data_IF_192336396901
#
_entry.id   IF_192336396901
#
_cell.length_a   1.000
_cell.length_b   1.000
_cell.length_c   1.000
_cell.angle_alpha   90.00
_cell.angle_beta   90.00
_cell.angle_gamma   90.00
#
_symmetry.space_group_name_H-M   'P 1'
#
loop_
_entity.id
_entity.type
_entity.pdbx_description
1 polymer ?
#
# COMPACT_ATOMS: atom_id res chain seq x y z
N UNK A 1 -2.14 21.31 25.75
CA UNK A 1 -1.76 20.33 25.35
C UNK A 1 -1.79 20.29 23.99
N UNK A 2 -0.60 20.15 22.91
CA UNK A 2 -0.91 20.28 21.75
C UNK A 2 -1.66 18.63 20.91
N UNK A 3 -2.08 18.63 20.16
CA UNK A 3 -2.29 17.46 19.57
C UNK A 3 -1.49 17.06 18.46
N UNK A 4 -1.59 15.76 18.24
CA UNK A 4 -0.69 15.25 16.95
C UNK A 4 -1.12 16.48 15.59
N UNK A 5 -2.13 16.41 15.13
CA UNK A 5 -2.91 17.23 14.27
C UNK A 5 -1.93 18.56 14.22
N UNK A 6 -2.00 19.19 15.43
CA UNK A 6 -1.77 20.43 15.50
C UNK A 6 -0.18 21.00 14.94
N UNK A 7 0.55 19.72 15.55
CA UNK A 7 1.95 19.80 15.23
C UNK A 7 2.58 19.06 14.35
N UNK A 8 1.88 18.06 13.58
CA UNK A 8 2.37 17.34 12.42
C UNK A 8 1.88 16.40 11.81
N UNK A 9 0.90 16.50 10.56
CA UNK A 9 0.19 16.38 10.10
C UNK A 9 0.77 15.49 8.81
N UNK A 10 0.97 14.16 8.41
CA UNK A 10 1.60 13.82 7.22
C UNK A 10 0.48 13.81 6.09
N UNK A 11 0.05 15.20 5.84
CA UNK A 11 -0.79 15.58 4.65
C UNK A 11 -0.15 14.73 3.20
N UNK A 12 0.82 14.10 2.61
CA UNK A 12 1.11 13.79 1.04
C UNK A 12 0.62 12.53 1.43
N UNK A 13 1.31 11.42 2.31
CA UNK A 13 0.63 9.97 2.89
C UNK A 13 -0.80 10.01 2.44
N UNK A 14 -1.14 10.82 4.01
CA UNK A 14 -3.01 10.42 3.86
C UNK A 14 -3.67 11.13 2.62
N UNK A 15 -3.54 12.04 1.95
CA UNK A 15 -3.66 12.67 0.55
C UNK A 15 -3.69 11.19 -0.11
N UNK A 16 -2.49 10.99 -0.81
CA UNK A 16 -2.10 9.45 -1.89
C UNK A 16 -2.81 8.70 -1.08
N UNK A 17 -3.02 8.07 -0.16
CA UNK A 17 -4.23 6.78 0.36
C UNK A 17 -5.42 7.72 0.14
N UNK A 18 -5.76 8.56 0.47
CA UNK A 18 -6.81 9.45 -0.05
C UNK A 18 -7.73 9.23 -1.43
N UNK A 19 -6.57 8.94 -2.20
CA UNK A 19 -6.78 9.96 -3.44
C UNK A 19 -7.07 7.87 -4.41
N UNK A 20 -5.99 7.18 -3.92
CA UNK A 20 -6.11 5.33 -4.32
C UNK A 20 -7.55 5.30 -3.65
N UNK A 21 -7.85 5.26 -2.20
CA UNK A 21 -9.43 4.73 -2.12
C UNK A 21 -10.40 5.43 -3.15
N UNK A 22 -10.36 6.72 -3.86
CA UNK A 22 -11.45 6.76 -4.27
C UNK A 22 -11.28 6.61 -5.95
N UNK A 23 -10.50 6.36 -6.03
CA UNK A 23 -9.44 5.76 -7.65
C UNK A 23 -10.31 4.32 -7.72
N UNK A 24 -10.60 3.35 -6.50
CA UNK A 24 -11.03 2.13 -6.53
C UNK A 24 -12.21 2.44 -6.20
N UNK A 25 -12.79 2.29 -7.99
CA UNK A 25 -14.01 2.20 -8.36
C UNK A 25 -14.92 0.86 -8.45
N UNK A 26 -14.17 -0.05 -8.83
CA UNK A 26 -14.49 -1.68 -8.60
C UNK A 26 -14.67 -1.90 -6.88
N UNK A 27 -13.93 -1.64 -5.85
CA UNK A 27 -14.09 -1.90 -4.99
C UNK A 27 -15.00 -0.99 -3.85
N UNK A 28 -15.62 -0.19 -4.06
CA UNK A 28 -16.87 0.81 -3.56
C UNK A 28 -18.15 -0.41 -3.88
N UNK A 29 -18.54 -0.18 -2.38
CA UNK A 29 -19.80 -1.03 -2.14
C UNK A 29 -21.00 -0.28 -2.71
N UNK A 30 -20.87 1.20 -2.82
CA UNK A 30 -22.05 2.23 -3.50
C UNK A 30 -21.56 2.57 -4.60
N UNK A 31 -22.30 2.79 -5.74
CA UNK A 31 -22.45 3.08 -7.22
C UNK A 31 -22.73 4.21 -7.11
N UNK A 32 -22.36 4.85 -9.06
CA UNK A 32 -23.00 6.53 -9.15
C UNK A 32 -24.23 6.48 -9.34
N UNK A 33 -24.36 8.08 -9.54
CA UNK A 33 -25.38 8.74 -9.05
C UNK A 33 -25.37 9.67 -8.33
N UNK A 34 -24.86 11.35 -8.20
CA UNK A 34 -25.94 12.47 -7.28
C UNK A 34 -25.18 12.83 -6.22
N UNK A 35 -24.47 12.26 -5.77
CA UNK A 35 -23.77 12.79 -4.43
C UNK A 35 -22.44 13.88 -4.73
N UNK A 36 -22.60 15.31 -5.21
CA UNK A 36 -21.53 16.17 -5.15
C UNK A 36 -20.86 16.39 -3.70
N UNK A 37 -21.17 16.17 -2.75
CA UNK A 37 -20.52 16.06 -1.30
C UNK A 37 -20.08 14.84 -1.11
N UNK A 38 -19.92 13.70 -1.87
CA UNK A 38 -19.51 12.19 -2.11
C UNK A 38 -19.19 11.27 -0.84
N UNK A 39 -18.39 10.20 -0.94
CA UNK A 39 -18.03 9.77 -0.17
C UNK A 39 -17.01 10.10 1.26
N UNK A 40 -16.55 10.65 1.94
CA UNK A 40 -15.01 11.01 2.55
C UNK A 40 -14.45 9.48 2.46
N UNK A 41 -12.93 9.71 2.00
CA UNK A 41 -11.95 8.19 2.37
C UNK A 41 -12.14 8.29 4.03
N UNK A 42 -12.47 6.79 3.74
CA UNK A 42 -12.27 6.36 5.29
C UNK A 42 -11.09 6.22 5.61
N UNK A 43 -9.59 6.84 4.78
CA UNK A 43 -8.34 6.55 5.70
C UNK A 43 -8.65 8.64 5.70
N UNK A 44 -8.84 8.98 5.23
CA UNK A 44 -8.50 10.49 5.56
C UNK A 44 -9.66 10.48 7.10
N UNK A 45 -10.52 10.12 7.52
CA UNK A 45 -11.34 10.50 8.58
C UNK A 45 -10.47 9.34 9.94
N UNK A 46 -9.73 8.37 9.82
CA UNK A 46 -8.97 7.83 10.49
C UNK A 46 -7.63 8.30 10.60
N UNK A 47 -7.42 8.67 10.09
CA UNK A 47 -6.07 9.67 9.99
C UNK A 47 -6.54 10.97 11.12
N UNK A 48 -7.24 11.88 10.60
CA UNK A 48 -7.94 12.73 11.82
C UNK A 48 -8.24 12.52 13.14
N UNK A 49 -8.82 11.57 13.47
CA UNK A 49 -9.18 10.88 14.68
C UNK A 49 -8.19 10.34 15.36
N UNK A 50 -7.39 9.61 14.81
CA UNK A 50 -6.41 8.99 15.24
C UNK A 50 -5.54 10.47 15.48
N UNK A 51 -4.76 11.42 14.33
CA UNK A 51 -4.48 12.74 14.93
C UNK A 51 -4.66 13.83 15.96
N UNK A 52 -6.17 13.83 16.22
CA UNK A 52 -6.89 14.62 17.42
C UNK A 52 -6.39 14.01 18.78
N UNK A 53 -6.54 12.38 19.02
CA UNK A 53 -6.38 11.71 20.18
C UNK A 53 -5.25 11.46 20.57
N UNK A 54 -3.98 11.37 19.22
CA UNK A 54 -2.71 11.38 20.12
C UNK A 54 -1.70 12.75 20.75
N UNK A 55 -1.52 12.35 21.49
CA UNK A 55 -0.51 14.22 22.14
C UNK A 55 0.43 14.01 21.08
N UNK A 56 0.85 14.95 20.97
CA UNK A 56 2.10 15.96 20.56
C UNK A 56 3.09 15.53 21.91
N UNK A 57 4.42 14.53 21.84
CA UNK A 57 5.48 14.74 22.87
C UNK A 57 6.46 15.49 22.12
N UNK A 58 7.40 15.36 23.10
CA UNK A 58 8.72 16.08 22.62
C UNK A 58 9.43 15.39 21.83
N UNK A 59 9.11 13.91 20.93
CA UNK A 59 9.44 13.16 20.29
C UNK A 59 8.92 13.02 19.12
N UNK A 60 8.84 14.32 18.20
CA UNK A 60 8.38 14.31 16.57
C UNK A 60 8.36 13.22 15.90
N UNK A 61 9.82 12.88 15.89
CA UNK A 61 9.54 11.30 15.28
C UNK A 61 9.25 10.17 15.73
N UNK A 62 9.45 10.03 16.17
CA UNK A 62 8.75 8.94 17.33
C UNK A 62 7.13 9.32 17.41
N UNK A 63 6.96 9.95 17.48
CA UNK A 63 4.95 10.44 17.50
C UNK A 63 4.91 10.07 15.69
N UNK A 64 5.53 10.36 14.79
CA UNK A 64 4.72 9.92 13.81
C UNK A 64 5.55 8.60 13.07
N UNK A 65 6.56 7.65 13.53
CA UNK A 65 6.28 6.67 13.69
C UNK A 65 5.19 6.04 13.93
N UNK A 66 4.66 6.12 15.00
CA UNK A 66 3.98 5.81 15.83
C UNK A 66 2.45 5.67 15.50
N UNK A 67 2.60 6.90 14.42
CA UNK A 67 1.31 7.42 13.45
C UNK A 67 0.98 6.68 12.52
N UNK A 68 2.45 6.54 11.74
CA UNK A 68 1.75 5.33 10.66
C UNK A 68 1.98 4.18 10.96
N UNK A 69 2.83 3.69 11.90
CA UNK A 69 2.77 1.96 12.21
C UNK A 69 0.95 2.04 12.62
N UNK A 70 -0.07 2.63 13.00
CA UNK A 70 -1.36 2.94 13.39
C UNK A 70 -2.49 3.31 12.11
N UNK A 71 -1.84 3.89 11.10
CA UNK A 71 -2.75 3.96 10.06
C UNK A 71 -2.09 2.64 9.06
N UNK A 72 -0.94 1.45 9.52
CA UNK A 72 -0.13 0.97 8.81
C UNK A 72 0.54 1.10 7.38
N UNK A 73 0.96 2.38 7.51
CA UNK A 73 1.61 3.21 6.55
C UNK A 73 3.00 3.01 6.70
N UNK A 74 3.68 2.53 7.78
CA UNK A 74 4.85 2.10 8.11
C UNK A 74 5.72 0.90 6.48
N UNK A 75 6.74 0.78 6.71
CA UNK A 75 7.28 -0.27 5.93
C UNK A 75 6.75 -1.50 5.89
N UNK A 76 6.50 -2.03 7.05
CA UNK A 76 6.19 -3.29 6.94
C UNK A 76 4.45 -3.32 6.74
N UNK A 77 3.53 -2.88 7.16
CA UNK A 77 2.16 -2.56 6.47
C UNK A 77 2.28 -2.35 5.50
N UNK A 78 3.08 -1.22 4.56
CA UNK A 78 3.14 -1.51 3.17
C UNK A 78 3.80 -2.31 2.74
N UNK A 79 4.45 -3.09 3.19
CA UNK A 79 4.99 -4.53 2.70
C UNK A 79 3.71 -5.65 2.56
N UNK A 80 3.37 -5.90 3.56
CA UNK A 80 1.68 -6.61 4.07
C UNK A 80 0.73 -5.97 3.39
N UNK A 81 0.17 -5.02 2.50
CA UNK A 81 -0.52 -4.67 1.95
C UNK A 81 0.17 -4.69 0.53
N UNK A 82 1.23 -4.81 -0.05
CA UNK A 82 1.64 -5.06 -1.33
C UNK A 82 1.13 -6.56 -1.89
N UNK A 83 0.03 -6.08 -3.03
CA UNK A 83 -0.57 -6.95 -3.20
C UNK A 83 -0.37 -7.32 -5.43
N UNK A 84 0.30 -6.30 -5.75
CA UNK A 84 0.49 -6.25 -7.09
C UNK A 84 2.23 -6.65 -7.51
N UNK A 85 2.44 -7.51 -7.78
CA UNK A 85 3.55 -7.91 -9.10
C UNK A 85 4.48 -6.97 -10.04
N UNK A 86 5.43 -6.47 -9.58
CA UNK A 86 6.41 -5.23 -10.48
C UNK A 86 6.10 -5.59 -11.19
N UNK A 87 5.78 -4.77 -12.73
CA UNK A 87 5.71 -5.41 -13.80
C UNK A 87 7.90 -5.29 -14.13
N UNK A 88 7.99 -6.26 -14.95
CA UNK A 88 9.09 -6.92 -14.99
C UNK A 88 10.51 -5.75 -15.71
N UNK A 89 9.90 -4.94 -16.54
CA UNK A 89 10.88 -3.76 -17.12
C UNK A 89 11.60 -3.06 -15.60
N UNK A 90 10.21 -2.41 -14.59
CA UNK A 90 10.79 -1.85 -13.39
C UNK A 90 11.47 -2.60 -12.91
N UNK A 91 11.45 -3.90 -12.62
CA UNK A 91 12.12 -4.78 -11.79
C UNK A 91 13.39 -5.03 -12.17
N UNK A 92 13.54 -5.01 -13.56
CA UNK A 92 15.10 -4.93 -14.30
C UNK A 92 16.09 -3.80 -14.02
N UNK A 93 15.33 -2.96 -14.48
CA UNK A 93 15.96 -1.32 -13.98
C UNK A 93 16.70 -1.02 -12.91
N UNK A 94 15.55 -1.68 -11.82
CA UNK A 94 15.88 -1.41 -10.15
C UNK A 94 16.94 -2.80 -9.74
N UNK A 95 17.23 -3.91 -10.30
CA UNK A 95 18.02 -4.97 -10.29
C UNK A 95 19.07 -4.65 -10.48
N UNK A 96 20.52 -4.85 -9.28
CA UNK A 96 21.69 -5.15 -9.33
C UNK A 96 22.56 -6.06 -11.31
N UNK A 97 23.70 -5.75 -11.50
CA UNK A 97 24.06 -6.34 -12.77
C UNK A 97 24.16 -7.77 -12.29
N UNK A 98 24.52 -8.02 -10.85
CA UNK A 98 24.40 -9.97 -10.75
C UNK A 98 22.95 -10.78 -10.78
N UNK A 99 22.12 -9.44 -9.85
CA UNK A 99 20.70 -10.04 -10.08
C UNK A 99 19.80 -10.22 -11.58
N UNK A 100 20.29 -9.24 -12.54
CA UNK A 100 20.03 -9.80 -13.88
C UNK A 100 20.67 -10.76 -14.25
N UNK A 101 21.47 -11.26 -14.27
CA UNK A 101 21.84 -12.44 -14.75
C UNK A 101 21.27 -13.51 -14.29
N UNK A 102 20.91 -13.51 -12.93
CA UNK A 102 20.31 -14.91 -12.03
C UNK A 102 18.75 -14.93 -12.15
N UNK A 103 17.92 -13.78 -12.76
CA UNK A 103 16.79 -14.02 -12.79
C UNK A 103 16.15 -13.28 -13.55
N UNK A 104 17.00 -13.03 -14.61
CA UNK A 104 16.24 -12.79 -16.10
C UNK A 104 17.13 -13.89 -17.46
N UNK A 105 16.15 -13.72 -18.07
CA UNK A 105 16.92 -14.01 -19.35
C UNK A 105 17.25 -13.19 -20.67
N UNK A 106 18.98 -13.39 -21.01
CA UNK A 106 19.79 -12.16 -21.77
C UNK A 106 19.04 -11.98 -23.25
N UNK A 107 18.58 -13.53 -23.38
CA UNK A 107 18.42 -13.72 -24.69
C UNK A 107 16.28 -13.34 -25.33
N UNK A 108 16.45 -12.36 -25.68
CA UNK A 108 15.50 -11.83 -26.56
C UNK A 108 15.71 -10.55 -27.15
N UNK A 109 15.35 -10.12 -28.54
CA UNK A 109 15.44 -8.16 -29.12
C UNK A 109 13.97 -7.65 -29.11
N UNK A 110 14.39 -6.76 -29.19
CA UNK A 110 13.79 -5.47 -28.08
C UNK A 110 12.43 -5.49 -27.17
N UNK A 111 12.10 -6.86 -26.75
CA UNK A 111 10.80 -6.99 -26.25
C UNK A 111 11.32 -7.11 -24.76
N UNK A 112 10.45 -6.53 -23.80
CA UNK A 112 10.97 -6.48 -22.07
C UNK A 112 11.40 -7.76 -21.58
N UNK A 113 12.35 -7.80 -21.26
CA UNK A 113 13.27 -8.80 -19.79
C UNK A 113 11.60 -9.42 -19.62
N UNK A 114 12.40 -11.01 -19.68
CA UNK A 114 11.24 -12.05 -19.17
C UNK A 114 11.85 -12.61 -18.18
N UNK A 115 11.09 -12.62 -16.68
CA UNK A 115 11.48 -13.15 -15.66
C UNK A 115 11.53 -14.83 -15.68
N UNK A 116 12.68 -15.40 -14.75
CA UNK A 116 12.75 -16.72 -14.54
C UNK A 116 11.63 -16.98 -13.65
N UNK A 117 11.07 -17.82 -13.64
CA UNK A 117 9.94 -18.72 -13.35
C UNK A 117 9.98 -19.84 -12.02
N UNK A 118 11.38 -19.37 -11.27
CA UNK A 118 11.40 -20.43 -10.36
C UNK A 118 10.78 -20.04 -9.46
N UNK A 119 10.11 -19.17 -8.84
CA UNK A 119 9.23 -19.45 -7.78
C UNK A 119 7.79 -19.54 -7.10
N UNK A 120 7.54 -21.01 -7.62
CA UNK A 120 6.46 -21.47 -7.90
C UNK A 120 5.88 -22.50 -6.39
N UNK A 121 6.73 -22.05 -5.63
CA UNK A 121 6.63 -23.17 -4.87
C UNK A 121 6.80 -22.69 -3.40
N UNK A 122 5.62 -21.93 -2.40
CA UNK A 122 5.86 -21.33 -1.18
C UNK A 122 4.16 -21.26 -0.96
N UNK A 123 3.39 -22.06 -0.12
CA UNK A 123 2.31 -21.78 0.26
C UNK A 123 0.86 -21.41 0.06
N UNK A 124 0.53 -21.95 -1.06
CA UNK A 124 -1.24 -22.50 -1.15
C UNK A 124 -1.76 -23.33 -0.32
N UNK A 125 -1.92 -22.62 1.52
CA UNK A 125 -2.81 -24.07 2.12
C UNK A 125 -4.10 -23.63 1.49
N UNK A 126 -4.85 -24.64 1.55
CA UNK A 126 -6.62 -24.97 1.19
C UNK A 126 -7.47 -24.52 1.06
N UNK A 127 -8.38 -23.63 0.46
CA UNK A 127 -9.78 -23.73 0.64
C UNK A 127 -10.42 -24.37 0.17
N UNK A 128 -10.45 -25.63 1.07
CA UNK A 128 -11.75 -26.57 1.13
C UNK A 128 -13.51 -25.81 1.14
N UNK A 129 -14.35 -25.87 0.30
CA UNK A 129 -15.66 -25.73 0.40
C UNK A 129 -15.92 -26.49 0.97
N UNK A 130 -17.04 -26.02 2.24
CA UNK A 130 -17.89 -27.01 2.50
C UNK A 130 -19.27 -26.81 2.10
N UNK A 131 -19.18 -28.34 1.50
CA UNK A 131 -20.90 -28.67 1.01
C UNK A 131 -22.11 -28.84 2.08
N UNK A 132 -23.19 -27.87 1.97
CA UNK A 132 -24.17 -28.26 2.65
C UNK A 132 -24.63 -29.21 1.81
N UNK A 133 -25.26 -29.94 2.98
CA UNK A 133 -26.36 -30.93 3.24
C UNK A 133 -27.07 -31.09 4.28
#
# INVERSE_FOLDING_TARGET
MKSFIEAQFPVAKVSKESYKERMANVGQTLTGLGKWWGRKPLVLVRATILGLLMPASNDPVRDREIFLKLMAMDDEGLWQRRFKTLPVKELYEKCTPEDRDEYFESSLPPALPTRRDRLSKGGGGGGGTPSFG
#
